data_IF_377944240844
#
_entry.id   IF_377944240844
#
_cell.length_a   1.000
_cell.length_b   1.000
_cell.length_c   1.000
_cell.angle_alpha   90.00
_cell.angle_beta   90.00
_cell.angle_gamma   90.00
#
_symmetry.space_group_name_H-M   'P 1'
#
loop_
_entity.id
_entity.type
_entity.pdbx_description
1 polymer ?
#
# COMPACT_ATOMS: atom_id res chain seq x y z
N UNK A 1 -4.30 -14.67 -1.59
CA UNK A 1 -3.66 -16.12 -1.19
C UNK A 1 -2.37 -16.26 -2.27
N UNK A 2 -2.63 -16.02 -3.29
CA UNK A 2 -1.14 -15.97 -4.14
C UNK A 2 -0.24 -15.08 -3.40
N UNK A 3 -0.21 -14.10 -3.09
CA UNK A 3 1.13 -13.12 -2.22
C UNK A 3 1.52 -14.24 -1.28
N UNK A 4 0.78 -14.37 -0.27
CA UNK A 4 0.70 -15.35 0.92
C UNK A 4 2.11 -16.55 0.28
N UNK A 5 1.61 -17.05 -0.60
CA UNK A 5 2.12 -18.43 -1.34
C UNK A 5 3.39 -18.14 -1.49
N UNK A 6 3.70 -17.12 -2.44
CA UNK A 6 4.83 -16.97 -3.17
C UNK A 6 5.74 -16.55 -1.78
N UNK A 7 5.24 -15.77 -1.12
CA UNK A 7 6.28 -15.39 0.57
C UNK A 7 6.49 -16.24 1.01
N UNK A 8 5.60 -17.47 1.69
CA UNK A 8 5.81 -18.48 2.29
C UNK A 8 6.77 -19.09 1.75
N UNK A 9 6.96 -19.56 0.46
CA UNK A 9 7.43 -20.08 -0.33
C UNK A 9 8.99 -19.83 -0.42
N UNK A 10 8.83 -18.66 -0.59
CA UNK A 10 10.29 -17.84 -0.77
C UNK A 10 11.36 -18.07 0.62
N UNK A 11 10.34 -17.73 1.76
CA UNK A 11 10.66 -18.15 3.29
C UNK A 11 11.04 -19.39 3.45
N UNK A 12 10.35 -20.09 3.04
CA UNK A 12 10.72 -21.78 2.75
C UNK A 12 12.08 -22.10 2.38
N UNK A 13 12.01 -21.45 1.15
CA UNK A 13 13.52 -22.14 0.16
C UNK A 13 14.64 -21.34 0.66
N UNK A 14 14.29 -20.29 1.06
CA UNK A 14 15.93 -19.65 1.98
C UNK A 14 16.30 -19.81 3.25
N UNK A 15 14.60 -20.87 4.05
CA UNK A 15 15.75 -20.89 5.33
C UNK A 15 16.45 -22.81 4.68
N UNK A 16 16.19 -23.52 3.83
CA UNK A 16 16.08 -24.95 3.72
C UNK A 16 17.85 -24.84 3.42
N UNK A 17 18.18 -25.99 3.28
CA UNK A 17 19.60 -26.99 3.40
C UNK A 17 19.57 -26.87 1.96
N UNK A 18 18.87 -26.31 0.82
CA UNK A 18 19.37 -26.34 -1.00
C UNK A 18 20.37 -25.65 -1.11
N UNK A 19 21.24 -26.22 -1.84
CA UNK A 19 22.22 -24.93 -2.60
C UNK A 19 21.94 -23.63 -2.91
N UNK A 20 22.90 -22.97 -2.82
CA UNK A 20 22.29 -21.52 -3.51
C UNK A 20 21.84 -21.44 -4.89
N UNK A 21 22.56 -22.18 -6.14
CA UNK A 21 21.91 -22.06 -7.12
C UNK A 21 20.21 -23.04 -7.03
N UNK A 22 20.09 -23.14 -6.05
CA UNK A 22 18.64 -23.93 -6.12
C UNK A 22 17.70 -22.91 -5.46
N UNK A 23 18.52 -22.52 -4.74
CA UNK A 23 17.54 -21.20 -4.18
C UNK A 23 17.77 -19.77 -5.06
N UNK A 24 18.16 -19.46 -5.53
CA UNK A 24 18.28 -18.43 -6.66
C UNK A 24 17.08 -19.03 -7.65
N UNK A 25 16.88 -20.34 -8.08
CA UNK A 25 15.93 -20.86 -8.97
C UNK A 25 14.40 -20.87 -8.51
N UNK A 26 14.41 -21.37 -7.23
CA UNK A 26 13.24 -21.50 -6.85
C UNK A 26 12.37 -20.23 -5.51
N UNK A 27 13.44 -19.34 -5.62
CA UNK A 27 12.90 -17.86 -5.36
C UNK A 27 12.43 -17.15 -6.20
N UNK A 28 11.18 -16.15 -5.82
CA UNK A 28 10.57 -15.49 -6.56
C UNK A 28 10.56 -14.30 -6.53
N UNK A 29 10.43 -13.29 -7.18
CA UNK A 29 10.88 -12.06 -7.57
C UNK A 29 9.03 -11.55 -8.08
N UNK A 30 8.08 -10.66 -7.36
CA UNK A 30 6.57 -10.69 -7.13
C UNK A 30 6.53 -9.01 -7.65
N UNK A 31 5.48 -9.11 -8.69
CA UNK A 31 5.17 -7.85 -9.30
C UNK A 31 3.80 -7.99 -9.11
N UNK A 32 3.29 -6.81 -8.56
CA UNK A 32 2.01 -6.90 -7.87
C UNK A 32 1.22 -5.78 -8.74
N UNK A 33 0.19 -5.70 -9.58
CA UNK A 33 -0.43 -4.68 -10.20
C UNK A 33 -1.86 -4.54 -9.97
N UNK A 34 -2.69 -3.80 -10.24
CA UNK A 34 -3.90 -3.24 -9.03
C UNK A 34 -3.82 -2.02 -9.18
N UNK A 35 -5.25 -1.66 -9.15
CA UNK A 35 -5.84 0.33 -8.80
C UNK A 35 -5.36 0.43 -7.93
N UNK A 36 -5.63 2.02 -7.74
CA UNK A 36 -4.62 2.48 -6.27
C UNK A 36 -5.42 2.33 -5.26
N UNK A 37 -5.31 2.64 -4.15
CA UNK A 37 -6.01 2.20 -3.12
C UNK A 37 -6.63 0.31 -2.79
N UNK A 38 -5.98 -0.66 -3.56
CA UNK A 38 -6.71 -2.16 -3.21
C UNK A 38 -5.72 -2.48 -2.34
N UNK A 39 -4.69 -1.76 -1.66
CA UNK A 39 -3.83 -2.48 -0.18
C UNK A 39 -3.05 -2.74 -0.63
N UNK A 40 -2.23 -2.94 -1.90
CA UNK A 40 -0.69 -3.80 -2.19
C UNK A 40 -0.09 -3.63 -1.29
N UNK A 41 0.31 -2.26 -0.98
CA UNK A 41 1.26 -1.86 0.40
C UNK A 41 1.18 -2.12 1.71
N UNK A 42 -0.52 -2.26 2.00
CA UNK A 42 -0.96 -2.98 3.01
C UNK A 42 -0.58 -4.23 3.83
N UNK A 43 -0.82 -4.58 2.48
CA UNK A 43 -0.62 -6.47 2.73
C UNK A 43 0.77 -6.84 3.01
N UNK A 44 1.73 -5.79 2.42
CA UNK A 44 3.12 -6.36 2.65
C UNK A 44 3.26 -5.79 4.18
N UNK A 45 3.02 -4.45 4.39
CA UNK A 45 3.53 -4.26 5.92
C UNK A 45 3.14 -5.12 6.89
N UNK A 46 1.82 -5.65 6.84
CA UNK A 46 0.98 -6.95 7.57
C UNK A 46 1.99 -8.12 7.67
N UNK A 47 1.81 -8.74 6.56
CA UNK A 47 2.85 -9.88 6.40
C UNK A 47 4.33 -10.11 7.25
N UNK A 48 5.14 -8.48 6.71
CA UNK A 48 6.17 -8.61 7.19
C UNK A 48 6.58 -8.70 8.86
N UNK A 49 4.97 -7.75 9.34
CA UNK A 49 4.97 -7.41 11.18
C UNK A 49 4.32 -9.19 11.35
N UNK A 50 3.70 -9.82 10.61
CA UNK A 50 3.07 -11.24 11.61
C UNK A 50 4.20 -11.78 11.15
N UNK A 51 5.23 -11.90 10.55
CA UNK A 51 6.18 -12.82 10.04
C UNK A 51 7.45 -12.43 11.25
N UNK A 52 8.08 -11.22 11.12
CA UNK A 52 9.01 -10.73 11.76
C UNK A 52 9.72 -10.19 10.38
N UNK A 53 9.76 -10.34 9.67
CA UNK A 53 10.58 -9.94 8.38
C UNK A 53 10.87 -8.26 8.10
N UNK A 54 12.17 -8.39 8.19
CA UNK A 54 12.88 -7.30 7.79
C UNK A 54 12.08 -6.37 6.62
N UNK A 55 11.51 -5.25 6.63
CA UNK A 55 10.96 -4.84 5.00
C UNK A 55 11.38 -3.21 5.17
N UNK A 56 11.57 -3.35 3.60
CA UNK A 56 12.01 -1.34 3.51
C UNK A 56 10.73 -1.26 1.93
N UNK A 57 10.07 -0.29 2.31
CA UNK A 57 9.50 -0.13 0.90
C UNK A 57 10.03 1.61 0.47
N UNK A 58 10.17 1.86 -0.90
CA UNK A 58 10.72 2.54 -1.56
C UNK A 58 9.90 3.67 -2.73
N UNK A 59 10.14 4.55 -2.83
CA UNK A 59 9.02 4.92 -4.13
C UNK A 59 10.12 5.02 -5.29
N UNK A 60 10.07 4.51 -6.51
CA UNK A 60 10.46 4.39 -7.66
C UNK A 60 10.93 5.93 -7.90
N UNK A 61 9.97 6.44 -7.85
CA UNK A 61 10.40 7.83 -8.20
C UNK A 61 11.76 8.70 -7.58
N UNK A 62 11.87 8.51 -6.29
CA UNK A 62 12.75 8.84 -5.45
C UNK A 62 14.42 8.24 -6.11
N UNK A 63 14.17 6.84 -6.80
CA UNK A 63 15.29 6.35 -7.14
C UNK A 63 15.97 7.31 -7.86
N UNK A 64 17.38 6.62 -8.13
CA UNK A 64 18.19 7.73 -9.52
C UNK A 64 19.88 6.53 -9.79
N UNK A 65 19.78 6.86 -10.74
CA UNK A 65 21.35 5.83 -11.19
C UNK A 65 22.36 5.83 -9.98
N UNK A 66 22.56 7.10 -10.05
CA UNK A 66 23.84 7.82 -9.48
C UNK A 66 23.87 8.17 -8.29
N UNK A 67 22.68 8.39 -7.54
CA UNK A 67 22.58 8.71 -6.18
C UNK A 67 22.63 10.03 -6.03
N UNK A 68 22.97 10.62 -7.25
CA UNK A 68 23.19 12.21 -6.82
C UNK A 68 21.81 13.52 -6.73
N UNK A 69 21.08 12.57 -7.30
CA UNK A 69 19.88 13.35 -7.01
C UNK A 69 18.70 12.57 -6.60
N UNK A 70 19.03 11.57 -5.77
CA UNK A 70 17.76 10.61 -5.45
C UNK A 70 18.62 9.48 -4.81
N UNK A 71 18.31 8.36 -4.23
CA UNK A 71 18.33 7.09 -3.54
C UNK A 71 19.35 6.12 -4.95
N UNK A 72 20.38 5.53 -4.10
CA UNK A 72 20.84 4.56 -5.47
C UNK A 72 20.29 2.94 -4.34
N UNK A 73 21.08 2.22 -5.09
CA UNK A 73 20.45 0.80 -4.43
C UNK A 73 21.12 0.14 -3.13
N UNK A 74 22.57 1.02 -3.29
CA UNK A 74 23.28 0.71 -1.80
C UNK A 74 22.81 1.37 -0.33
N UNK A 75 21.59 2.59 -0.79
CA UNK A 75 21.17 3.24 0.26
C UNK A 75 19.86 2.39 0.60
N UNK A 76 18.82 1.49 -0.22
CA UNK A 76 18.34 0.73 -0.06
C UNK A 76 18.66 -0.96 0.36
N UNK A 77 19.79 -0.78 0.35
CA UNK A 77 20.36 -2.55 1.49
C UNK A 77 20.81 -2.10 2.39
N UNK A 78 21.32 -0.50 2.81
CA UNK A 78 21.58 0.00 3.67
C UNK A 78 20.22 -0.16 5.01
N UNK A 79 19.26 0.46 4.35
CA UNK A 79 18.15 0.51 5.21
C UNK A 79 17.56 -0.75 5.55
N UNK A 80 17.57 -1.97 4.78
CA UNK A 80 17.40 -3.10 5.09
C UNK A 80 18.02 -3.74 6.46
N UNK A 81 19.20 -3.45 5.98
CA UNK A 81 20.86 -3.75 6.91
C UNK A 81 20.19 -2.95 8.26
N UNK A 82 19.80 -1.87 8.49
CA UNK A 82 19.47 -1.02 9.82
C UNK A 82 17.74 -1.62 10.52
N UNK A 83 16.63 -1.85 9.18
CA UNK A 83 15.49 -2.79 9.63
C UNK A 83 15.61 -3.57 10.06
N UNK A 84 16.78 -4.42 9.78
CA UNK A 84 17.36 -5.78 10.80
C UNK A 84 18.05 -5.85 11.93
N UNK A 85 18.01 -5.26 12.42
CA UNK A 85 18.78 -4.23 13.32
C UNK A 85 20.61 -4.29 13.69
N UNK A 86 21.22 -4.02 12.56
CA UNK A 86 22.22 -4.50 12.06
C UNK A 86 22.48 -6.14 11.54
N UNK A 87 22.12 -6.84 11.54
CA UNK A 87 22.29 -8.58 11.13
C UNK A 87 21.94 -8.50 9.52
N UNK A 88 22.72 -8.75 9.09
CA UNK A 88 23.40 -8.74 7.96
C UNK A 88 22.24 -10.07 7.14
N UNK A 89 22.66 -11.40 7.76
CA UNK A 89 22.04 -12.76 7.65
C UNK A 89 20.37 -12.44 7.91
N UNK A 90 19.69 -11.81 8.47
CA UNK A 90 18.34 -11.38 8.67
C UNK A 90 17.91 -10.35 7.42
N UNK A 91 18.79 -9.26 7.10
CA UNK A 91 18.72 -8.67 6.05
C UNK A 91 18.69 -9.11 4.18
N UNK A 92 19.19 -9.96 4.60
CA UNK A 92 18.95 -10.53 2.96
C UNK A 92 18.34 -11.43 2.69
N UNK A 93 17.03 -11.79 3.60
CA UNK A 93 16.62 -12.92 3.98
C UNK A 93 15.01 -11.85 3.75
N UNK A 94 15.08 -10.35 3.93
CA UNK A 94 13.69 -9.52 4.03
C UNK A 94 12.90 -9.23 2.99
N UNK A 95 12.42 -8.37 3.24
CA UNK A 95 11.67 -7.81 1.72
C UNK A 95 11.77 -6.63 1.05
N UNK A 96 11.90 -6.23 0.08
CA UNK A 96 12.42 -4.49 -0.36
C UNK A 96 11.17 -4.97 -1.62
N UNK A 97 10.25 -3.76 -0.75
CA UNK A 97 9.35 -3.62 -2.28
C UNK A 97 9.45 -1.73 -2.70
N UNK A 98 9.49 -2.16 -3.97
CA UNK A 98 9.48 -0.71 -4.88
C UNK A 98 8.15 -0.48 -5.19
N UNK A 99 7.39 0.60 -4.46
CA UNK A 99 6.40 0.82 -4.78
C UNK A 99 6.27 2.20 -6.18
N UNK A 100 5.00 2.51 -6.66
CA UNK A 100 5.46 3.51 -7.81
C UNK A 100 5.80 2.68 -8.98
N UNK A 101 6.12 1.07 -9.07
CA UNK A 101 6.91 0.76 -10.14
C UNK A 101 6.56 1.01 -11.93
N UNK A 102 5.24 0.98 -12.28
CA UNK A 102 4.85 1.76 -13.35
C UNK A 102 5.45 3.13 -13.23
N UNK A 103 5.64 4.09 -12.45
CA UNK A 103 6.49 5.33 -12.84
C UNK A 103 7.70 5.34 -13.40
N UNK A 104 8.55 4.02 -13.31
CA UNK A 104 9.89 3.55 -14.01
C UNK A 104 9.52 3.35 -15.75
N UNK A 105 8.86 3.64 -15.97
CA UNK A 105 8.21 3.50 -17.76
C UNK A 105 9.06 4.95 -18.11
N UNK A 106 9.06 4.72 -19.30
CA UNK A 106 10.11 5.74 -20.03
C UNK A 106 9.11 6.89 -20.68
N UNK A 107 8.07 6.28 -20.86
CA UNK A 107 6.84 7.31 -21.63
C UNK A 107 6.42 8.22 -20.97
N UNK A 108 6.73 7.93 -19.08
CA UNK A 108 5.82 9.25 -18.46
C UNK A 108 7.27 10.26 -18.53
N UNK A 109 8.63 10.50 -19.08
CA UNK A 109 9.18 11.12 -18.73
C UNK A 109 9.62 12.57 -19.17
N UNK A 110 9.33 13.94 -18.57
CA UNK A 110 9.74 14.77 -18.72
C UNK A 110 11.12 15.36 -17.62
N UNK A 111 11.74 14.43 -16.87
CA UNK A 111 12.24 14.72 -15.70
C UNK A 111 14.25 14.46 -16.48
N UNK A 112 15.01 14.96 -15.51
CA UNK A 112 16.27 15.13 -15.76
C UNK A 112 16.99 13.81 -15.72
N UNK A 113 16.17 12.52 -14.95
CA UNK A 113 16.84 10.93 -14.23
C UNK A 113 16.28 10.34 -15.22
N UNK A 114 17.33 9.10 -15.57
CA UNK A 114 17.67 8.51 -16.67
C UNK A 114 16.65 7.23 -16.52
N UNK A 115 14.95 7.06 -16.39
CA UNK A 115 14.56 5.78 -15.97
C UNK A 115 15.06 4.94 -16.08
N UNK A 116 16.14 4.59 -17.42
CA UNK A 116 16.56 3.42 -17.70
C UNK A 116 17.48 2.86 -16.92
N UNK A 117 18.54 3.77 -16.68
CA UNK A 117 19.47 3.63 -15.77
C UNK A 117 18.95 2.98 -14.58
N UNK A 118 17.82 3.31 -14.02
CA UNK A 118 17.26 3.04 -12.45
C UNK A 118 16.89 1.54 -12.58
N UNK A 119 16.09 1.35 -14.01
CA UNK A 119 15.72 0.23 -14.26
C UNK A 119 16.99 -0.80 -14.38
N UNK A 120 17.91 -0.55 -14.92
CA UNK A 120 19.29 -1.07 -15.13
C UNK A 120 20.14 -1.33 -14.09
N UNK A 121 19.78 -0.56 -12.92
CA UNK A 121 20.34 -0.84 -11.72
C UNK A 121 19.47 -1.82 -11.22
N UNK A 122 18.05 -1.82 -10.73
CA UNK A 122 17.37 -3.17 -10.46
C UNK A 122 16.93 -4.42 -11.24
N UNK A 123 17.90 -4.05 -11.71
CA UNK A 123 18.01 -5.55 -13.06
C UNK A 123 19.12 -6.23 -12.26
N UNK A 124 20.02 -5.33 -11.71
CA UNK A 124 21.22 -6.10 -11.15
C UNK A 124 21.04 -7.13 -9.69
N UNK A 125 19.86 -6.15 -9.06
CA UNK A 125 19.31 -6.14 -7.60
C UNK A 125 18.60 -7.24 -7.67
N UNK A 126 17.65 -7.09 -8.60
CA UNK A 126 16.86 -8.35 -9.39
C UNK A 126 16.95 -9.55 -9.87
N UNK A 127 18.36 -9.75 -10.12
CA UNK A 127 19.63 -10.89 -10.45
C UNK A 127 20.32 -11.99 -9.75
N UNK A 128 20.22 -11.27 -8.34
CA UNK A 128 20.76 -11.68 -7.32
C UNK A 128 22.23 -12.02 -7.49
N UNK A 129 22.64 -10.79 -7.09
CA UNK A 129 24.17 -10.33 -6.91
C UNK A 129 25.13 -10.16 -5.65
N UNK A 130 26.32 -10.20 -5.53
CA UNK A 130 26.57 -9.72 -4.48
C UNK A 130 26.79 -8.19 -4.66
N UNK A 131 26.57 -7.35 -3.48
CA UNK A 131 26.82 -6.07 -3.85
C UNK A 131 27.06 -5.32 -2.40
N UNK A 132 27.82 -4.51 -2.58
CA UNK A 132 28.89 -3.83 -1.88
C UNK A 132 28.35 -2.46 -1.42
N UNK A 133 27.73 -2.25 0.17
CA UNK A 133 27.50 -0.61 0.50
C UNK A 133 28.84 -1.08 2.12
N UNK A 134 29.04 0.24 2.53
CA UNK A 134 29.74 0.59 3.63
C UNK A 134 31.43 -0.57 3.22
N UNK A 135 31.40 -1.17 4.21
CA UNK A 135 32.72 -2.27 3.71
C UNK A 135 31.92 -3.84 3.82
N UNK A 136 30.43 -3.33 3.22
CA UNK A 136 30.07 -5.24 4.16
C UNK A 136 29.65 -5.73 2.42
N UNK A 137 29.47 -6.65 2.27
CA UNK A 137 29.15 -7.80 1.06
C UNK A 137 27.59 -7.84 1.75
N UNK A 138 26.41 -7.12 0.52
CA UNK A 138 25.31 -8.02 0.98
C UNK A 138 24.68 -8.67 -0.37
N UNK A 139 24.71 -10.22 -0.14
CA UNK A 139 23.83 -11.00 -1.02
C UNK A 139 22.75 -11.25 -1.84
N UNK A 140 22.41 -10.49 -2.43
CA UNK A 140 20.63 -10.15 -3.16
C UNK A 140 20.26 -11.11 -3.32
N UNK A 141 20.65 -12.46 -3.55
CA UNK A 141 20.23 -13.67 -4.11
C UNK A 141 18.87 -14.41 -3.22
N UNK A 142 18.87 -14.03 -1.87
CA UNK A 142 17.99 -14.47 -0.84
C UNK A 142 17.24 -13.52 -0.51
N UNK A 143 17.00 -12.32 -0.95
CA UNK A 143 16.03 -11.55 -0.93
C UNK A 143 14.76 -11.15 -1.55
N UNK A 144 13.98 -10.94 -1.15
CA UNK A 144 12.88 -11.09 -1.55
C UNK A 144 12.36 -9.68 -2.24
N UNK A 145 12.02 -9.34 -3.42
CA UNK A 145 11.72 -7.87 -4.25
C UNK A 145 10.56 -8.56 -4.62
N UNK A 146 9.43 -7.26 -4.14
CA UNK A 146 8.19 -7.03 -4.78
C UNK A 146 8.12 -5.50 -5.84
N UNK A 147 7.97 -5.83 -6.92
CA UNK A 147 7.24 -4.17 -7.90
C UNK A 147 6.01 -4.14 -7.17
N UNK A 148 5.50 -3.06 -6.81
CA UNK A 148 4.11 -2.76 -6.57
C UNK A 148 3.60 -1.54 -7.81
N UNK A 149 2.64 -1.32 -8.69
CA UNK A 149 2.67 -0.71 -9.76
C UNK A 149 0.94 -0.37 -10.17
N UNK A 150 0.74 0.45 -10.49
CA UNK A 150 -1.12 1.02 -10.80
C UNK A 150 -1.23 0.33 -12.22
N UNK A 151 -0.29 0.56 -12.70
CA UNK A 151 -0.02 0.53 -14.65
C UNK A 151 -1.13 1.22 -14.95
N UNK A 152 -1.60 2.31 -14.53
CA UNK A 152 -2.88 3.02 -15.34
C UNK A 152 -3.10 2.98 -16.74
N UNK A 153 -4.00 2.39 -17.41
CA UNK A 153 -3.70 2.88 -19.02
C UNK A 153 -3.23 1.86 -19.77
N UNK A 154 -2.79 0.98 -18.78
CA UNK A 154 -2.03 -0.21 -19.79
C UNK A 154 -3.16 -1.14 -20.62
N UNK A 155 -4.43 -1.57 -19.56
CA UNK A 155 -5.72 -2.22 -20.21
C UNK A 155 -6.69 -0.99 -19.86
N UNK A 156 -7.90 -1.25 -19.95
CA UNK A 156 -9.35 -1.43 -19.65
C UNK A 156 -9.44 -1.82 -18.07
N UNK A 157 -9.96 -1.34 -16.97
CA UNK A 157 -10.18 -1.75 -15.58
C UNK A 157 -10.56 -2.64 -15.70
N UNK A 158 -11.19 -3.31 -16.52
CA UNK A 158 -12.16 -4.96 -16.85
C UNK A 158 -11.19 -6.13 -17.13
N UNK A 159 -10.47 -5.71 -17.97
CA UNK A 159 -9.30 -6.12 -18.65
C UNK A 159 -7.75 -6.44 -17.99
N UNK A 160 -7.93 -5.85 -16.57
CA UNK A 160 -6.51 -5.81 -15.62
C UNK A 160 -6.11 -7.31 -15.15
N UNK A 161 -7.10 -8.38 -15.38
CA UNK A 161 -6.52 -9.64 -15.57
C UNK A 161 -6.27 -9.85 -16.74
N UNK A 162 -6.10 -9.62 -17.70
CA UNK A 162 -5.45 -10.14 -19.26
C UNK A 162 -3.95 -9.48 -19.40
N UNK A 163 -3.48 -8.52 -18.31
CA UNK A 163 -2.16 -7.88 -18.71
C UNK A 163 -1.27 -9.02 -18.88
N UNK A 164 -0.56 -9.08 -19.65
CA UNK A 164 0.80 -9.76 -20.57
C UNK A 164 1.72 -9.21 -19.99
N UNK A 165 3.06 -10.02 -20.18
CA UNK A 165 4.51 -9.78 -20.17
C UNK A 165 4.65 -8.68 -20.96
N UNK A 166 4.20 -8.44 -22.34
CA UNK A 166 4.26 -7.87 -23.71
C UNK A 166 3.47 -6.61 -23.41
N UNK A 167 2.88 -6.66 -22.77
CA UNK A 167 1.70 -5.11 -22.38
C UNK A 167 2.44 -4.24 -21.71
N UNK A 168 3.16 -4.96 -20.42
CA UNK A 168 4.49 -4.26 -19.32
C UNK A 168 5.44 -3.82 -20.40
N UNK A 169 5.81 -4.39 -21.14
CA UNK A 169 6.99 -4.12 -22.21
C UNK A 169 6.23 -3.18 -22.81
N UNK A 170 5.56 -2.44 -23.53
CA UNK A 170 4.90 -1.83 -24.91
C UNK A 170 4.38 -0.44 -23.50
N UNK A 171 4.38 -0.99 -22.29
CA UNK A 171 4.00 0.09 -21.18
C UNK A 171 5.18 0.76 -20.98
N UNK A 172 6.67 0.90 -21.73
CA UNK A 172 7.89 1.44 -21.14
C UNK A 172 8.91 0.40 -20.24
N UNK A 173 8.53 -0.72 -19.83
CA UNK A 173 9.67 -1.61 -18.86
C UNK A 173 10.51 -2.14 -20.15
N UNK A 174 11.41 -2.52 -19.54
CA UNK A 174 12.90 -2.86 -20.23
C UNK A 174 12.31 -4.77 -20.35
N UNK A 175 12.33 -5.31 -21.15
CA UNK A 175 11.83 -6.92 -21.63
C UNK A 175 12.52 -7.58 -20.17
N UNK A 176 13.78 -7.44 -19.86
CA UNK A 176 14.51 -8.08 -18.76
C UNK A 176 14.32 -7.60 -18.08
N UNK A 177 13.89 -6.51 -17.55
CA UNK A 177 13.60 -6.89 -15.92
C UNK A 177 12.05 -7.34 -16.02
N UNK A 178 11.23 -7.11 -16.72
CA UNK A 178 9.84 -8.01 -16.29
C UNK A 178 10.10 -9.14 -16.49
N UNK A 179 11.29 -10.21 -17.18
CA UNK A 179 11.50 -11.21 -17.08
C UNK A 179 12.21 -11.74 -15.81
N UNK A 180 12.44 -10.84 -14.94
CA UNK A 180 13.09 -11.38 -13.75
C UNK A 180 11.92 -11.21 -12.44
N UNK A 181 10.84 -10.81 -13.05
CA UNK A 181 9.58 -11.21 -11.94
C UNK A 181 8.96 -12.47 -12.73
N UNK A 182 8.94 -13.61 -11.32
CA UNK A 182 8.69 -15.08 -12.26
C UNK A 182 7.07 -15.27 -11.48
N UNK A 183 6.79 -14.11 -10.79
CA UNK A 183 5.35 -13.90 -10.65
C UNK A 183 4.76 -12.65 -10.53
N UNK A 184 3.76 -12.41 -11.38
CA UNK A 184 2.65 -11.18 -11.71
C UNK A 184 1.88 -11.27 -11.43
N UNK A 185 1.28 -10.39 -9.74
CA UNK A 185 -0.17 -11.05 -9.37
C UNK A 185 -1.12 -9.84 -9.60
N UNK A 186 -1.94 -10.02 -10.59
CA UNK A 186 -3.23 -8.77 -10.47
C UNK A 186 -4.46 -8.41 -9.53
N UNK A 187 -4.71 -7.40 -8.84
CA UNK A 187 -5.33 -6.96 -7.69
C UNK A 187 -7.02 -6.58 -8.63
N UNK A 188 -8.05 -7.21 -8.24
CA UNK A 188 -8.88 -6.33 -8.80
C UNK A 188 -9.28 -5.12 -7.98
N UNK A 189 -10.10 -3.94 -8.68
CA UNK A 189 -10.62 -2.82 -7.47
C UNK A 189 -11.51 -3.44 -6.68
N UNK A 190 -11.63 -2.66 -5.57
CA UNK A 190 -12.64 -2.84 -4.50
C UNK A 190 -13.86 -3.02 -4.89
N UNK A 191 -14.85 -3.74 -4.44
CA UNK A 191 -16.19 -3.50 -4.67
C UNK A 191 -16.88 -2.65 -3.20
N UNK A 192 -18.16 -2.12 -3.84
CA UNK A 192 -19.22 -1.74 -2.24
C UNK A 192 -18.89 -2.31 -1.41
N UNK A 193 -18.86 -3.77 -1.38
CA UNK A 193 -18.92 -4.73 -0.14
C UNK A 193 -17.59 -4.92 0.55
N UNK A 194 -16.61 -4.99 -0.51
CA UNK A 194 -15.37 -5.27 0.04
C UNK A 194 -15.01 -3.63 0.94
N UNK A 195 -15.29 -2.46 0.57
CA UNK A 195 -15.18 -1.74 1.11
C UNK A 195 -15.97 -1.14 2.11
N UNK A 196 -16.97 -1.60 2.46
CA UNK A 196 -18.12 -2.11 3.53
C UNK A 196 -16.70 -2.51 4.79
N UNK A 197 -16.73 -3.91 4.09
CA UNK A 197 -15.79 -4.79 5.18
C UNK A 197 -14.61 -4.02 5.33
N UNK A 198 -13.78 -3.21 4.92
CA UNK A 198 -13.10 -2.64 4.84
C UNK A 198 -13.08 -1.45 6.62
N UNK A 199 -14.39 -0.56 5.81
CA UNK A 199 -14.51 0.30 7.47
C UNK A 199 -15.07 -0.19 8.16
N UNK A 200 -15.55 -1.44 8.69
CA UNK A 200 -16.22 -2.27 9.86
C UNK A 200 -14.95 -3.13 10.75
N UNK A 201 -14.04 -3.85 9.59
CA UNK A 201 -13.73 -4.78 10.65
C UNK A 201 -11.92 -4.57 9.93
N UNK A 202 -11.38 -3.71 9.99
CA UNK A 202 -10.15 -2.67 9.53
C UNK A 202 -9.56 -2.00 10.69
N UNK A 203 -8.78 -2.50 11.63
CA UNK A 203 -8.00 -1.53 12.80
C UNK A 203 -8.03 0.00 12.31
N UNK A 204 -7.46 0.15 11.32
CA UNK A 204 -6.97 1.41 10.79
C UNK A 204 -8.27 1.74 10.07
N UNK A 205 -9.69 1.19 10.01
CA UNK A 205 -10.72 1.88 9.47
C UNK A 205 -10.77 3.44 9.95
N UNK A 206 -11.31 4.39 9.08
CA UNK A 206 -11.70 5.49 9.86
C UNK A 206 -12.93 5.40 10.72
N UNK A 207 -13.84 4.68 10.58
CA UNK A 207 -14.52 4.24 11.67
C UNK A 207 -14.21 4.19 13.08
N UNK A 208 -13.16 3.46 13.09
CA UNK A 208 -12.31 2.44 14.15
C UNK A 208 -11.65 3.71 14.96
N UNK A 209 -10.84 4.30 14.02
CA UNK A 209 -9.96 5.27 14.53
C UNK A 209 -10.55 6.29 15.04
N UNK A 210 -11.46 7.08 14.63
CA UNK A 210 -12.97 8.14 15.44
C UNK A 210 -13.59 7.14 16.33
N UNK A 211 -13.68 6.03 16.80
CA UNK A 211 -14.29 5.29 17.96
C UNK A 211 -13.61 5.76 18.97
N UNK A 212 -12.30 5.27 18.37
CA UNK A 212 -10.81 5.31 19.51
C UNK A 212 -10.90 6.86 20.23
N UNK A 213 -11.02 8.06 19.58
CA UNK A 213 -10.52 9.45 19.34
C UNK A 213 -11.75 9.65 20.62
N UNK A 214 -13.17 9.81 20.04
CA UNK A 214 -14.12 10.30 21.05
C UNK A 214 -14.20 9.21 22.43
N UNK A 215 -13.66 7.76 22.07
CA UNK A 215 -13.48 7.39 23.77
C UNK A 215 -12.38 8.12 24.57
N UNK A 216 -11.42 8.31 23.64
CA UNK A 216 -10.63 9.20 24.87
C UNK A 216 -11.27 10.45 25.11
N UNK A 217 -12.42 11.23 24.87
CA UNK A 217 -12.93 12.12 25.12
C UNK A 217 -14.10 12.15 25.81
N UNK A 218 -14.04 10.93 25.86
CA UNK A 218 -15.78 10.28 26.85
C UNK A 218 -16.90 10.75 25.88
N UNK A 219 -16.60 10.81 24.85
CA UNK A 219 -17.95 10.27 23.52
C UNK A 219 -18.50 9.37 23.58
N UNK A 220 -19.53 8.99 23.30
CA UNK A 220 -20.31 7.72 22.74
C UNK A 220 -20.45 7.79 21.10
N UNK A 221 -20.09 7.63 20.07
CA UNK A 221 -19.76 7.39 18.88
C UNK A 221 -20.83 6.24 18.06
N UNK A 222 -21.59 6.65 17.79
CA UNK A 222 -22.56 5.51 16.71
C UNK A 222 -22.72 5.86 15.54
N UNK A 223 -23.41 5.19 14.57
CA UNK A 223 -23.33 5.32 13.15
C UNK A 223 -24.46 4.35 12.76
N UNK A 224 -25.87 4.62 11.89
CA UNK A 224 -26.25 3.64 11.05
C UNK A 224 -25.87 2.95 9.79
N UNK A 225 -26.65 2.21 9.49
CA UNK A 225 -26.36 1.30 8.07
C UNK A 225 -26.20 1.61 6.96
N UNK A 226 -27.15 2.97 6.94
CA UNK A 226 -26.92 4.16 5.50
C UNK A 226 -25.81 4.95 5.23
N UNK A 227 -25.36 5.29 6.40
CA UNK A 227 -23.95 6.03 6.96
C UNK A 227 -22.91 5.27 6.07
N UNK A 228 -22.44 3.99 6.61
CA UNK A 228 -21.92 2.94 6.05
C UNK A 228 -21.83 2.96 4.47
N UNK A 229 -22.90 2.46 4.04
CA UNK A 229 -23.92 2.20 2.55
C UNK A 229 -23.18 3.66 1.94
N UNK A 230 -23.39 4.85 2.25
CA UNK A 230 -23.32 5.79 1.75
C UNK A 230 -21.46 5.95 1.53
N UNK A 231 -20.69 5.93 2.25
CA UNK A 231 -19.45 6.02 2.47
C UNK A 231 -18.52 5.11 1.10
N UNK A 232 -19.08 3.94 1.38
CA UNK A 232 -18.57 2.82 0.71
C UNK A 232 -19.06 3.07 -1.02
N UNK A 233 -20.21 3.30 -1.11
CA UNK A 233 -20.62 3.80 -2.39
C UNK A 233 -20.28 4.73 -3.34
N UNK A 234 -19.77 6.42 -2.38
CA UNK A 234 -19.51 7.28 -2.88
C UNK A 234 -17.95 7.05 -3.22
N UNK A 235 -17.14 6.07 -2.20
CA UNK A 235 -15.78 5.40 -2.64
C UNK A 235 -15.51 4.71 -3.61
N UNK A 236 -16.40 4.02 -4.10
CA UNK A 236 -16.70 3.06 -5.23
C UNK A 236 -16.62 4.11 -6.61
N UNK A 237 -18.11 5.07 -6.58
CA UNK A 237 -17.61 6.19 -7.39
C UNK A 237 -16.75 6.83 -7.49
N UNK A 238 -16.40 7.47 -7.03
CA UNK A 238 -14.91 7.46 -7.34
C UNK A 238 -13.84 7.16 -7.65
N UNK A 239 -13.92 5.48 -7.07
CA UNK A 239 -12.89 4.71 -8.03
C UNK A 239 -11.49 4.91 -6.97
N UNK A 240 -11.41 5.56 -5.82
CA UNK A 240 -9.94 5.43 -4.71
C UNK A 240 -9.87 4.90 -3.95
N UNK A 241 -10.60 4.00 -4.43
CA UNK A 241 -9.84 2.62 -3.49
C UNK A 241 -10.00 3.01 -1.58
N UNK A 242 -9.62 2.35 -0.87
CA UNK A 242 -9.68 1.91 0.66
C UNK A 242 -9.32 3.81 0.99
N UNK A 243 -8.30 4.30 0.50
CA UNK A 243 -7.72 5.45 0.31
C UNK A 243 -8.95 6.56 0.01
N UNK A 244 -9.88 6.33 -0.35
CA UNK A 244 -10.60 7.01 -0.79
C UNK A 244 -11.95 7.28 0.34
N UNK A 245 -11.85 6.21 1.29
CA UNK A 245 -12.77 5.54 2.35
C UNK A 245 -12.27 7.43 3.62
N UNK A 246 -10.64 6.99 4.22
CA UNK A 246 -10.81 7.87 5.04
C UNK A 246 -10.73 8.86 4.52
N UNK A 247 -10.52 9.54 2.93
CA UNK A 247 -11.26 11.69 2.35
C UNK A 247 -12.20 11.30 3.24
N UNK A 248 -13.40 10.36 2.14
CA UNK A 248 -14.53 10.71 2.55
C UNK A 248 -15.24 10.89 3.83
N UNK A 249 -14.89 10.13 4.84
CA UNK A 249 -15.28 9.99 6.26
C UNK A 249 -14.82 11.21 6.68
N UNK A 250 -13.41 11.89 6.64
CA UNK A 250 -12.91 12.79 7.07
C UNK A 250 -13.45 14.02 6.99
N UNK A 251 -14.45 14.15 5.70
CA UNK A 251 -15.13 15.32 5.07
C UNK A 251 -16.35 15.01 5.88
N UNK A 252 -17.09 14.15 6.16
CA UNK A 252 -18.07 13.90 6.67
C UNK A 252 -18.16 14.39 8.50
N UNK A 253 -17.32 14.20 8.63
CA UNK A 253 -17.14 14.25 10.21
C UNK A 253 -16.65 15.63 10.50
N UNK A 254 -16.08 16.52 10.05
CA UNK A 254 -15.25 17.61 10.37
C UNK A 254 -16.32 18.64 11.04
N UNK A 255 -17.32 18.60 10.82
CA UNK A 255 -18.32 19.53 11.09
C UNK A 255 -18.65 19.07 12.67
N UNK A 256 -18.84 17.94 12.60
CA UNK A 256 -18.95 17.03 14.35
C UNK A 256 -18.21 17.23 14.81
N UNK A 257 -16.63 17.35 14.74
CA UNK A 257 -15.78 17.53 15.35
C UNK A 257 -15.44 18.86 15.63
N UNK A 258 -15.77 20.24 14.91
CA UNK A 258 -15.81 21.04 15.21
C UNK A 258 -16.80 20.86 16.44
N UNK A 259 -18.31 20.92 16.24
CA UNK A 259 -18.90 20.74 17.41
C UNK A 259 -18.38 20.55 18.85
N UNK A 260 -17.76 19.22 18.68
CA UNK A 260 -17.76 18.49 19.78
C UNK A 260 -16.08 18.91 20.35
N UNK A 261 -15.26 19.41 20.07
CA UNK A 261 -14.48 20.09 20.41
C UNK A 261 -14.51 21.46 21.07
N UNK A 262 -15.89 21.85 20.79
CA UNK A 262 -16.48 23.65 20.83
C UNK A 262 -17.74 23.45 22.19
N UNK A 263 -17.56 22.14 22.23
CA UNK A 263 -19.24 21.89 23.01
C UNK A 263 -18.76 20.96 24.29
N UNK A 264 -19.79 20.39 25.30
CA UNK A 264 -19.73 19.75 26.37
C UNK A 264 -20.73 18.38 25.74
N UNK A 265 -20.36 17.65 24.95
CA UNK A 265 -21.28 16.26 24.42
C UNK A 265 -20.70 15.14 24.52
N UNK A 266 -21.43 14.19 24.88
CA UNK A 266 -21.61 12.87 25.46
C UNK A 266 -21.76 12.03 24.45
N UNK A 267 -23.04 11.72 23.76
CA UNK A 267 -23.03 11.40 22.40
C UNK A 267 -22.65 12.11 21.22
N UNK A 268 -22.85 11.19 20.12
CA UNK A 268 -22.55 11.22 18.86
C UNK A 268 -23.16 10.08 17.69
N UNK A 269 -23.70 10.55 16.91
CA UNK A 269 -24.69 9.50 16.21
C UNK A 269 -25.11 9.80 14.58
N UNK A 270 -24.06 9.46 13.84
CA UNK A 270 -24.38 9.89 12.26
C UNK A 270 -25.39 8.84 11.38
N UNK A 271 -25.71 9.51 10.60
CA UNK A 271 -26.54 8.91 9.62
C UNK A 271 -26.32 9.47 8.43
N UNK A 272 -27.12 8.67 7.62
CA UNK A 272 -26.60 9.21 5.44
C UNK A 272 -27.22 10.52 6.07
N UNK A 273 -26.16 10.79 4.78
CA UNK A 273 -26.43 12.05 4.63
C UNK A 273 -27.46 12.39 3.51
N UNK A 274 -28.33 13.84 4.06
CA UNK A 274 -29.12 14.32 2.83
C UNK A 274 -29.05 15.02 1.83
N UNK A 275 -29.79 16.01 0.78
CA UNK A 275 -28.74 16.89 -0.17
C UNK A 275 -28.50 17.94 0.58
N UNK A 276 -28.16 17.99 1.56
CA UNK A 276 -27.68 19.51 2.48
C UNK A 276 -26.45 18.95 3.23
N UNK A 277 -25.94 17.83 3.24
CA UNK A 277 -24.66 17.04 4.08
C UNK A 277 -25.13 16.28 4.91
N UNK A 278 -24.23 15.45 5.92
CA UNK A 278 -24.53 14.86 6.71
C UNK A 278 -26.03 15.12 7.99
N UNK A 279 -26.51 14.13 8.29
CA UNK A 279 -27.38 14.04 9.14
C UNK A 279 -26.67 13.53 10.03
N UNK A 280 -26.50 14.25 11.49
CA UNK A 280 -25.86 13.61 12.86
C UNK A 280 -27.02 14.33 14.24
N UNK A 281 -26.77 13.59 15.29
CA UNK A 281 -27.26 14.14 15.98
C UNK A 281 -26.03 14.26 17.72
N UNK A 282 -26.02 15.33 18.34
CA UNK A 282 -25.35 15.79 19.33
C UNK A 282 -25.94 15.33 20.47
N UNK A 283 -25.83 14.41 21.71
CA UNK A 283 -26.33 14.86 23.14
C UNK A 283 -25.18 15.87 23.72
N UNK A 284 -25.62 17.09 24.68
CA UNK A 284 -25.05 17.14 25.72
C UNK A 284 -25.50 16.84 27.04
N UNK A 285 -24.06 17.25 27.32
CA UNK A 285 -24.62 16.49 29.42
C UNK A 285 -25.76 17.76 30.41
N UNK A 286 -26.22 18.68 29.04
CA UNK A 286 -27.13 19.54 29.81
C UNK A 286 -28.37 19.10 29.52
N UNK A 287 -28.82 17.58 29.23
CA UNK A 287 -30.27 17.44 28.72
C UNK A 287 -30.45 18.42 27.48
N UNK A 288 -29.60 18.25 25.99
CA UNK A 288 -30.34 19.17 25.13
C UNK A 288 -29.65 18.75 23.73
N UNK A 289 -30.77 17.95 23.44
CA UNK A 289 -30.53 17.16 22.14
C UNK A 289 -30.97 18.36 20.89
N UNK A 290 -29.32 18.30 19.93
CA UNK A 290 -28.90 19.17 18.87
C UNK A 290 -29.38 18.37 17.92
N UNK A 291 -29.88 19.06 16.96
CA UNK A 291 -30.22 17.95 15.79
C UNK A 291 -29.81 18.92 14.74
N UNK A 292 -28.47 18.80 13.88
CA UNK A 292 -27.52 19.36 12.69
C UNK A 292 -27.60 18.67 11.55
N UNK A 293 -29.09 19.73 10.73
CA UNK A 293 -28.57 19.29 9.30
C UNK A 293 -27.89 20.63 8.75
N UNK A 294 -26.68 20.21 7.97
CA UNK A 294 -26.09 20.92 6.78
C UNK A 294 -26.68 21.96 6.03
N UNK A 295 -27.15 22.83 6.57
CA UNK A 295 -27.52 23.84 5.61
C UNK A 295 -26.43 24.87 4.99
N UNK A 296 -25.88 24.49 3.52
CA UNK A 296 -25.03 25.28 2.98
C UNK A 296 -24.27 24.72 2.21
#
# INVERSE_FOLDING_TARGET
MMILTSLFKNNRVIKSNLSEEVVHKLKENILILGPTGTGKTEILTRISKNYDLPIVIVNSTSLSETGYQGRNIEDLLRDLYLSANKNLDIAQKGILVIDEFDKLSEKNNHETVSRIGVQMSLLKLLGGSKMYFDDMVFDTSKLTIVGLGAFSGIKSKDDYKNITTEDLVKYGLMQELVDRFSNVIKMNSLTKEDLKKILLESDLSPINIYKKLFSEMNVNFSYDSDFINYIAEKAEQLDTGAKGLKTIFDEQIRDVLFNIFSGDYIDVSLSKPNENGISYTLNSRKNKKLFFNKNK
#
